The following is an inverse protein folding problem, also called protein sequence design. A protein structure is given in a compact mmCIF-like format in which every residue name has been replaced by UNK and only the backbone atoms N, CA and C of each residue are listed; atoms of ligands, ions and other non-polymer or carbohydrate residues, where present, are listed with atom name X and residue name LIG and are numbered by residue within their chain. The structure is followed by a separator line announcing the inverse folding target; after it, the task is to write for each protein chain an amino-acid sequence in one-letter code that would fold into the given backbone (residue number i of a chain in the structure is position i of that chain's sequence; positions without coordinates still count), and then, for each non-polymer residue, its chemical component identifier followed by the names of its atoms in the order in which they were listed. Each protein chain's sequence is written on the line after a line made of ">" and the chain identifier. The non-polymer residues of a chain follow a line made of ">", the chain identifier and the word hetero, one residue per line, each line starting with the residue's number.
data_IF_581414467477
#
_entry.id   IF_581414467477
#
_cell.length_a   1.000
_cell.length_b   1.000
_cell.length_c   1.000
_cell.angle_alpha   90.00
_cell.angle_beta   90.00
_cell.angle_gamma   90.00
#
_symmetry.space_group_name_H-M   'P 1'
#
loop_
_entity.id
_entity.type
_entity.pdbx_description
1 polymer ?
#
# COMPACT_ATOMS: atom_id res chain seq x y z
N UNK A 1 5.11 5.74 -9.49
CA UNK A 1 4.68 5.24 -8.32
C UNK A 1 5.83 4.56 -7.89
N UNK A 2 5.71 4.34 -6.11
CA UNK A 2 6.77 3.96 -5.30
C UNK A 2 6.37 2.49 -5.72
N UNK A 3 5.67 1.93 -5.76
CA UNK A 3 5.12 0.34 -6.30
C UNK A 3 5.78 0.15 -7.53
N UNK A 4 5.80 0.94 -8.87
CA UNK A 4 7.15 0.67 -9.43
C UNK A 4 8.30 0.51 -9.31
N UNK A 5 8.97 0.87 -8.58
CA UNK A 5 9.99 0.55 -7.97
C UNK A 5 10.55 -0.66 -7.56
N UNK A 6 9.37 -0.93 -6.10
CA UNK A 6 9.24 -1.79 -5.72
C UNK A 6 9.54 -3.31 -6.60
N UNK A 7 8.82 -3.22 -7.73
CA UNK A 7 8.72 -4.01 -8.77
C UNK A 7 9.68 -4.82 -9.40
N UNK A 8 10.88 -3.89 -9.49
CA UNK A 8 12.15 -3.55 -10.01
C UNK A 8 13.04 -4.47 -9.78
N UNK A 9 12.81 -3.55 -7.80
CA UNK A 9 13.76 -4.26 -6.72
C UNK A 9 13.40 -5.80 -6.58
N UNK A 10 11.65 -6.35 -6.41
CA UNK A 10 11.57 -7.45 -6.02
C UNK A 10 12.76 -8.62 -7.27
N UNK A 11 12.58 -8.00 -8.37
CA UNK A 11 13.33 -9.25 -9.53
C UNK A 11 14.86 -9.07 -9.30
N UNK A 12 15.77 -8.16 -8.41
CA UNK A 12 17.00 -7.76 -8.77
C UNK A 12 17.12 -7.35 -9.65
N UNK A 13 16.05 -6.21 -10.28
CA UNK A 13 16.43 -5.18 -11.38
C UNK A 13 16.49 -3.76 -11.43
N UNK A 14 16.73 -3.40 -9.73
CA UNK A 14 16.79 -2.13 -9.40
C UNK A 14 17.62 -1.01 -9.93
N UNK A 15 18.62 -0.91 -10.18
CA UNK A 15 19.72 -0.53 -10.90
C UNK A 15 19.76 0.10 -12.12
N UNK A 16 18.23 -0.73 -12.75
CA UNK A 16 17.50 -0.23 -14.30
C UNK A 16 16.43 1.37 -13.98
N UNK A 17 16.43 1.48 -12.69
CA UNK A 17 15.59 2.81 -12.05
C UNK A 17 16.44 3.68 -11.80
N UNK A 18 16.28 4.46 -13.04
CA UNK A 18 17.11 6.02 -12.92
C UNK A 18 16.57 7.41 -12.87
N UNK A 19 15.17 7.43 -12.52
CA UNK A 19 14.17 8.43 -12.39
C UNK A 19 12.95 7.73 -12.01
N UNK A 20 12.32 8.65 -10.46
CA UNK A 20 11.28 8.30 -9.55
C UNK A 20 10.52 9.63 -9.49
N UNK A 21 8.89 9.90 -9.48
CA UNK A 21 8.72 10.73 -9.21
C UNK A 21 8.32 10.69 -7.81
N UNK A 22 8.70 11.91 -6.89
CA UNK A 22 8.62 12.25 -5.57
C UNK A 22 9.57 11.29 -4.76
N UNK A 23 10.59 11.71 -4.77
CA UNK A 23 11.94 10.86 -4.06
C UNK A 23 12.26 10.65 -3.17
N UNK A 24 11.68 11.55 -2.34
CA UNK A 24 11.32 12.11 -0.99
C UNK A 24 10.71 10.86 -0.19
N UNK A 25 9.36 10.40 -0.69
CA UNK A 25 8.30 9.52 -0.44
C UNK A 25 9.15 8.09 -0.67
N UNK A 26 10.30 7.76 -1.44
CA UNK A 26 10.66 6.39 -1.41
C UNK A 26 11.57 5.79 -0.84
N UNK A 27 10.80 4.84 -0.47
CA UNK A 27 11.64 3.87 0.83
C UNK A 27 12.86 3.04 0.44
N UNK A 28 12.90 2.76 -0.75
CA UNK A 28 13.88 1.81 -0.98
C UNK A 28 15.14 2.21 -0.66
N UNK A 29 15.94 1.02 -0.67
CA UNK A 29 17.12 1.35 -0.16
C UNK A 29 18.55 2.18 -1.09
N UNK A 30 18.37 1.52 -2.59
CA UNK A 30 18.86 1.93 -3.79
C UNK A 30 18.98 2.80 -3.94
N UNK A 31 17.44 3.57 -4.36
CA UNK A 31 17.33 4.86 -4.55
C UNK A 31 17.72 5.79 -3.56
N UNK A 32 17.52 5.92 -2.32
CA UNK A 32 18.13 6.37 -1.52
C UNK A 32 19.62 6.72 -1.05
N UNK A 33 20.39 5.72 -1.38
CA UNK A 33 21.63 5.62 -1.68
C UNK A 33 22.28 6.47 -3.01
N UNK A 34 21.28 6.42 -3.97
CA UNK A 34 22.19 6.94 -5.20
C UNK A 34 21.32 7.97 -6.05
N UNK A 35 20.64 8.51 -4.86
CA UNK A 35 20.16 9.89 -5.17
C UNK A 35 21.28 11.14 -5.03
N UNK A 36 22.11 11.20 -4.49
CA UNK A 36 23.01 12.00 -3.95
C UNK A 36 23.76 11.58 -4.89
N UNK A 37 24.62 10.89 -6.07
CA UNK A 37 25.82 10.96 -7.24
C UNK A 37 24.78 10.83 -8.20
N UNK A 38 23.79 11.20 -8.46
CA UNK A 38 22.58 11.75 -9.14
C UNK A 38 22.41 10.48 -10.09
N UNK A 39 23.08 8.88 -9.83
CA UNK A 39 22.35 7.71 -10.66
C UNK A 39 20.46 7.77 -10.82
N UNK A 40 20.05 8.40 -9.47
CA UNK A 40 18.50 8.39 -9.80
C UNK A 40 18.21 9.21 -9.29
N UNK A 41 17.46 10.30 -9.84
CA UNK A 41 17.00 11.33 -10.47
C UNK A 41 15.41 11.68 -9.72
N UNK A 42 15.24 12.95 -9.25
CA UNK A 42 13.87 13.16 -9.27
C UNK A 42 13.24 13.75 -10.20
N UNK A 43 12.58 13.06 -10.83
CA UNK A 43 11.68 13.80 -12.10
C UNK A 43 10.24 15.09 -12.04
N UNK A 44 10.47 15.15 -10.71
CA UNK A 44 9.18 15.66 -10.18
C UNK A 44 7.93 15.12 -9.75
N UNK A 45 6.50 15.85 -9.72
CA UNK A 45 5.57 14.77 -8.96
C UNK A 45 4.17 15.19 -9.95
N UNK A 46 3.81 14.32 -10.46
CA UNK A 46 2.64 14.02 -11.07
C UNK A 46 2.28 15.25 -11.89
N UNK A 47 1.73 16.99 -12.27
CA UNK A 47 1.73 17.73 -13.16
C UNK A 47 2.60 18.30 -12.90
N UNK A 48 3.74 18.56 -12.19
CA UNK A 48 5.05 19.76 -12.06
C UNK A 48 6.11 18.81 -12.66
N UNK A 49 6.12 17.58 -13.48
CA UNK A 49 7.20 16.60 -14.17
C UNK A 49 8.72 17.80 -14.63
N UNK A 50 9.22 17.39 -14.26
CA UNK A 50 10.39 17.86 -15.08
C UNK A 50 10.87 17.56 -15.95
N UNK A 51 10.28 18.12 -17.69
CA UNK A 51 10.76 18.00 -18.61
C UNK A 51 12.34 17.97 -19.38
N UNK A 52 12.81 18.88 -18.60
CA UNK A 52 14.24 19.03 -19.23
C UNK A 52 15.02 18.02 -18.84
N UNK A 53 14.41 17.59 -17.27
CA UNK A 53 15.50 16.44 -16.70
C UNK A 53 15.21 15.25 -17.57
N UNK A 54 13.62 14.83 -17.83
CA UNK A 54 13.70 14.22 -18.33
C UNK A 54 13.84 13.68 -19.65
N UNK A 55 14.11 14.68 -20.80
CA UNK A 55 14.94 14.89 -21.89
C UNK A 55 16.40 14.80 -22.08
N UNK A 56 17.25 15.13 -20.80
CA UNK A 56 18.58 15.26 -20.45
C UNK A 56 18.69 13.46 -19.79
N UNK A 57 18.04 12.87 -19.40
CA UNK A 57 18.19 11.56 -19.08
C UNK A 57 17.97 10.53 -20.02
N UNK A 58 17.13 10.93 -21.21
CA UNK A 58 16.26 9.89 -22.13
C UNK A 58 15.97 8.80 -21.57
N UNK A 59 15.24 8.41 -21.10
CA UNK A 59 14.74 7.09 -20.12
C UNK A 59 14.35 6.27 -21.42
N UNK A 60 14.72 5.02 -21.71
CA UNK A 60 14.17 3.90 -22.32
C UNK A 60 12.43 3.50 -22.46
N UNK A 61 12.22 3.93 -21.31
CA UNK A 61 10.64 4.10 -20.85
C UNK A 61 10.13 4.64 -19.83
N UNK A 62 8.96 5.11 -19.62
CA UNK A 62 8.50 5.73 -18.13
C UNK A 62 7.47 4.99 -17.86
N UNK A 63 6.91 4.51 -16.98
CA UNK A 63 5.96 3.58 -16.17
C UNK A 63 5.54 4.66 -15.71
N UNK A 64 3.97 5.06 -16.11
CA UNK A 64 2.73 6.06 -15.84
C UNK A 64 1.84 5.28 -15.01
N UNK A 65 1.17 6.25 -13.46
CA UNK A 65 0.28 5.72 -12.97
C UNK A 65 -0.70 5.98 -13.16
N UNK A 66 -1.80 5.68 -13.69
CA UNK A 66 -3.03 6.17 -14.60
C UNK A 66 -4.61 6.41 -13.62
N UNK A 67 -4.56 6.78 -12.37
CA UNK A 67 -5.20 6.77 -11.21
C UNK A 67 -6.75 7.76 -12.05
N UNK A 68 -6.35 9.00 -12.00
CA UNK A 68 -6.99 10.13 -12.65
C UNK A 68 -7.21 10.12 -14.17
N UNK A 69 -6.95 8.77 -14.76
CA UNK A 69 -7.17 8.47 -16.62
C UNK A 69 -5.83 9.43 -16.93
N UNK A 70 -6.12 9.00 -18.49
CA UNK A 70 -5.11 9.70 -18.91
C UNK A 70 -4.53 11.13 -18.91
N UNK A 71 -3.51 12.00 -18.46
CA UNK A 71 -3.02 13.23 -18.39
C UNK A 71 -2.03 13.43 -19.81
N UNK A 72 -3.13 13.82 -20.66
CA UNK A 72 -2.95 14.07 -22.07
C UNK A 72 -1.81 15.17 -22.26
N UNK A 73 -1.00 16.13 -21.20
CA UNK A 73 -0.28 16.75 -21.56
C UNK A 73 1.22 16.50 -21.36
N UNK A 74 1.07 15.35 -19.87
CA UNK A 74 2.03 14.69 -19.99
C UNK A 74 2.27 13.59 -21.13
N UNK A 75 1.63 13.07 -21.62
CA UNK A 75 1.66 11.87 -22.46
C UNK A 75 2.13 12.66 -24.04
N UNK A 76 1.47 13.98 -23.90
CA UNK A 76 1.76 14.92 -25.70
C UNK A 76 3.36 15.20 -24.99
N UNK A 77 3.64 15.43 -24.26
CA UNK A 77 5.30 15.67 -24.06
C UNK A 77 6.29 14.85 -24.22
N UNK A 78 5.87 13.95 -23.59
CA UNK A 78 6.41 12.42 -23.61
C UNK A 78 6.75 12.28 -25.12
N UNK A 79 5.80 12.16 -25.49
CA UNK A 79 5.65 11.95 -27.25
C UNK A 79 6.68 12.87 -28.03
N UNK A 80 6.21 14.11 -27.63
CA UNK A 80 7.68 15.38 -28.17
C UNK A 80 8.54 14.84 -28.19
N UNK A 81 9.08 14.46 -27.09
CA UNK A 81 10.39 14.55 -26.58
C UNK A 81 11.15 12.87 -26.88
N UNK A 82 10.07 11.90 -27.76
CA UNK A 82 11.11 10.52 -27.92
C UNK A 82 10.62 9.60 -27.20
N UNK A 83 9.93 10.12 -25.46
CA UNK A 83 10.16 9.25 -24.83
C UNK A 83 8.55 8.27 -24.37
N UNK A 84 9.31 6.70 -25.01
CA UNK A 84 8.18 5.64 -24.76
C UNK A 84 7.49 5.71 -23.38
N UNK A 85 6.61 5.06 -23.00
CA UNK A 85 5.72 5.44 -21.96
C UNK A 85 4.69 4.10 -22.20
N UNK A 86 4.36 3.31 -20.85
CA UNK A 86 3.23 2.28 -20.53
C UNK A 86 2.64 2.75 -19.41
N UNK A 87 1.09 2.45 -19.29
CA UNK A 87 0.43 2.25 -17.86
C UNK A 87 0.91 1.75 -17.19
N UNK A 88 0.56 1.28 -15.86
CA UNK A 88 0.56 0.34 -14.65
C UNK A 88 -0.26 0.50 -14.11
N UNK A 89 -1.57 -0.73 -14.18
CA UNK A 89 -2.43 -0.36 -13.48
C UNK A 89 -2.97 -1.74 -12.14
N UNK A 90 -1.79 -1.54 -11.55
CA UNK A 90 -1.33 -2.58 -10.16
C UNK A 90 -2.31 -2.21 -9.01
N UNK A 91 -3.04 -0.12 -9.17
CA UNK A 91 -3.69 -0.01 -8.29
C UNK A 91 -5.65 -0.52 -8.43
N UNK A 92 -5.67 -1.05 -9.58
CA UNK A 92 -7.27 -1.28 -9.97
C UNK A 92 -7.31 -2.94 -9.52
N UNK A 93 -6.32 -3.72 -9.15
CA UNK A 93 -6.63 -5.45 -9.00
C UNK A 93 -7.08 -5.33 -6.98
N UNK A 94 -7.90 -6.05 -7.14
CA UNK A 94 -8.80 -6.58 -6.16
C UNK A 94 -7.90 -7.24 -5.07
N UNK A 95 -7.20 -8.60 -6.22
CA UNK A 95 -6.63 -9.44 -5.48
C UNK A 95 -4.96 -8.74 -5.03
N UNK A 96 -4.37 -9.19 -3.58
CA UNK A 96 -3.59 -9.00 -3.24
C UNK A 96 -2.77 -9.61 -3.73
N UNK A 97 -2.41 -10.84 -4.47
CA UNK A 97 -1.75 -11.44 -5.26
C UNK A 97 -1.99 -11.17 -6.88
N UNK A 98 -2.92 -10.75 -6.86
CA UNK A 98 -3.00 -9.73 -8.34
C UNK A 98 -2.47 -9.08 -8.25
N UNK A 99 -2.10 -8.02 -7.61
CA UNK A 99 -1.54 -6.82 -7.28
C UNK A 99 0.30 -6.79 -7.04
N UNK A 100 0.95 -7.91 -7.08
CA UNK A 100 1.90 -8.37 -6.53
C UNK A 100 2.36 -9.30 -8.06
N UNK A 101 1.17 -9.97 -8.51
CA UNK A 101 1.97 -10.64 -10.14
C UNK A 101 2.74 -8.86 -11.34
N UNK A 102 1.85 -8.16 -10.90
CA UNK A 102 2.28 -6.84 -11.87
C UNK A 102 4.05 -6.96 -11.78
N UNK A 103 4.83 -7.47 -10.69
CA UNK A 103 6.01 -7.63 -10.62
C UNK A 103 6.80 -7.96 -12.22
N UNK A 104 5.65 -9.26 -12.59
CA UNK A 104 6.05 -9.58 -14.15
C UNK A 104 6.13 -8.45 -15.48
N UNK A 105 5.71 -7.32 -14.99
CA UNK A 105 5.97 -6.37 -16.17
C UNK A 105 7.51 -5.63 -15.95
N UNK A 106 7.89 -5.57 -14.57
CA UNK A 106 8.84 -5.24 -14.86
C UNK A 106 9.95 -6.65 -15.33
N UNK A 107 9.47 -7.83 -15.00
CA UNK A 107 10.41 -8.73 -15.23
C UNK A 107 10.74 -8.82 -17.00
N UNK A 108 9.62 -8.81 -17.94
CA UNK A 108 8.83 -8.54 -19.27
C UNK A 108 10.08 -7.40 -19.64
N UNK A 109 10.04 -6.56 -19.01
CA UNK A 109 10.55 -5.43 -19.90
C UNK A 109 12.43 -5.49 -19.17
N UNK A 110 12.74 -6.44 -18.49
CA UNK A 110 13.94 -6.02 -18.11
C UNK A 110 14.75 -7.50 -18.81
N UNK A 111 13.50 -8.66 -19.75
CA UNK A 111 13.96 -9.66 -20.47
C UNK A 111 14.27 -10.93 -19.35
N UNK A 112 13.69 -10.92 -18.26
CA UNK A 112 14.30 -11.87 -17.21
C UNK A 112 12.89 -12.52 -16.46
N UNK A 113 12.30 -12.99 -17.14
CA UNK A 113 10.90 -13.49 -17.06
C UNK A 113 10.88 -14.70 -16.09
N UNK A 114 11.84 -15.59 -16.34
CA UNK A 114 11.85 -16.90 -15.46
C UNK A 114 12.14 -16.63 -13.96
N UNK A 115 12.93 -15.13 -13.62
CA UNK A 115 13.42 -14.56 -12.31
C UNK A 115 11.61 -13.60 -11.92
N UNK A 116 11.26 -13.25 -12.57
CA UNK A 116 9.99 -12.67 -12.35
C UNK A 116 9.02 -13.92 -11.86
N UNK A 117 9.26 -14.84 -12.54
CA UNK A 117 7.95 -16.46 -12.49
C UNK A 117 8.79 -16.85 -11.06
N UNK A 118 9.97 -17.20 -10.35
CA UNK A 118 10.09 -17.01 -9.55
C UNK A 118 9.90 -16.58 -8.29
N UNK A 119 10.54 -15.85 -8.45
CA UNK A 119 9.85 -14.88 -7.28
C UNK A 119 8.72 -14.29 -7.05
N UNK A 120 7.49 -14.50 -8.29
CA UNK A 120 6.02 -14.24 -7.82
C UNK A 120 5.61 -15.75 -7.08
N UNK A 121 6.11 -16.87 -7.57
CA UNK A 121 5.70 -18.21 -7.01
C UNK A 121 6.52 -18.04 -5.75
N UNK A 122 7.41 -17.89 -5.37
CA UNK A 122 7.30 -17.63 -3.61
C UNK A 122 7.12 -17.28 -3.25
N UNK A 123 6.33 -16.16 -3.46
CA UNK A 123 5.17 -14.59 -2.45
C UNK A 123 3.90 -15.33 -2.41
N UNK A 124 3.37 -16.62 -3.46
CA UNK A 124 2.11 -16.77 -3.39
C UNK A 124 2.41 -18.15 -2.73
N UNK A 125 3.53 -18.69 -2.67
CA UNK A 125 3.38 -20.12 -1.62
C UNK A 125 3.58 -19.59 -0.45
N UNK A 126 4.60 -18.31 0.00
CA UNK A 126 4.08 -18.10 1.34
C UNK A 126 2.77 -17.36 1.98
N UNK A 127 2.12 -17.09 0.91
CA UNK A 127 1.02 -16.10 1.51
C UNK A 127 0.00 -16.88 1.83
N UNK A 128 -0.15 -18.29 0.65
CA UNK A 128 -0.86 -19.46 1.02
C UNK A 128 -0.70 -20.17 1.91
N UNK A 129 0.60 -20.72 2.36
CA UNK A 129 0.58 -21.08 3.92
C UNK A 129 0.36 -20.58 5.11
N UNK A 130 0.43 -19.07 4.80
CA UNK A 130 -0.09 -18.08 5.75
C UNK A 130 -1.12 -18.19 6.09
N UNK A 131 -2.14 -17.69 4.72
CA UNK A 131 -3.81 -17.82 4.65
C UNK A 131 -4.15 -19.65 5.20
N UNK A 132 -3.59 -20.69 4.37
CA UNK A 132 -4.15 -21.85 5.43
C UNK A 132 -3.49 -22.04 7.13
N UNK A 133 -2.91 -21.63 7.14
CA UNK A 133 -2.35 -21.92 8.55
C UNK A 133 -3.33 -20.96 9.37
N UNK A 134 -4.18 -19.43 9.41
CA UNK A 134 -4.70 -18.67 9.71
C UNK A 134 -6.59 -19.64 9.90
N UNK A 135 -6.98 -20.27 8.59
CA UNK A 135 -7.93 -20.84 8.26
C UNK A 135 -7.94 -22.25 9.24
N UNK A 136 -7.06 -22.87 9.43
CA UNK A 136 -7.10 -24.02 10.60
C UNK A 136 -6.94 -23.57 11.89
N UNK A 137 -6.68 -22.48 12.48
CA UNK A 137 -6.58 -21.45 13.63
C UNK A 137 -7.65 -20.78 13.93
N UNK A 138 -8.57 -20.25 13.59
CA UNK A 138 -9.76 -19.17 13.29
C UNK A 138 -10.46 -19.00 14.07
N UNK A 139 -10.33 -18.42 14.97
CA UNK A 139 -11.58 -18.38 16.42
C UNK A 139 -12.69 -18.64 15.96
N UNK A 140 -13.76 -18.78 16.84
CA UNK A 140 -15.36 -18.96 16.30
C UNK A 140 -16.20 -17.89 16.12
N UNK A 141 -14.88 -16.00 16.34
CA UNK A 141 -15.56 -15.51 16.32
C UNK A 141 -14.40 -14.47 15.57
N UNK A 142 -14.32 -14.07 14.41
CA UNK A 142 -13.77 -12.95 14.45
C UNK A 142 -13.85 -11.77 14.78
N UNK A 143 -12.49 -11.34 14.76
CA UNK A 143 -12.52 -9.60 14.96
C UNK A 143 -13.11 -8.87 13.98
N UNK A 144 -13.66 -7.73 14.07
CA UNK A 144 -14.58 -6.85 13.27
C UNK A 144 -13.01 -5.81 13.90
N UNK A 145 -12.95 -5.59 12.11
CA UNK A 145 -11.59 -4.25 12.01
C UNK A 145 -12.55 -3.11 11.01
N UNK A 146 -12.08 -2.25 11.62
CA UNK A 146 -12.41 -0.85 11.22
C UNK A 146 -11.08 -0.21 10.52
N UNK A 147 -10.92 0.32 8.83
CA UNK A 147 -10.07 0.60 7.88
C UNK A 147 -10.14 2.32 7.76
N UNK A 148 -8.90 3.05 7.79
CA UNK A 148 -8.90 4.27 7.85
C UNK A 148 -9.06 5.62 8.50
N UNK A 149 -9.16 6.69 8.55
CA UNK A 149 -9.84 8.03 8.78
C UNK A 149 -10.52 8.71 8.23
N UNK A 150 -11.58 9.33 8.69
CA UNK A 150 -12.80 10.56 8.17
C UNK A 150 -11.43 11.76 7.61
N UNK A 151 -11.60 11.61 6.44
CA UNK A 151 -11.54 12.92 6.44
C UNK A 151 -12.18 14.17 6.20
N UNK A 152 -12.11 15.63 7.01
CA UNK A 152 -13.37 16.12 7.03
C UNK A 152 -14.40 15.91 7.79
N UNK A 153 -15.39 15.93 7.92
CA UNK A 153 -16.73 15.05 7.94
C UNK A 153 -17.31 13.81 7.46
N UNK A 154 -16.61 13.21 6.35
CA UNK A 154 -17.04 12.12 5.80
C UNK A 154 -16.04 10.88 6.10
N UNK A 155 -16.27 9.74 6.21
CA UNK A 155 -15.41 8.39 6.18
C UNK A 155 -15.47 7.57 5.12
N UNK A 156 -13.87 7.70 4.21
CA UNK A 156 -14.22 6.44 2.52
C UNK A 156 -14.24 5.35 3.20
N UNK A 157 -15.26 4.82 2.80
CA UNK A 157 -15.51 3.06 3.16
C UNK A 157 -15.33 2.36 1.86
N UNK A 158 -13.94 1.60 2.12
CA UNK A 158 -13.56 0.73 1.00
C UNK A 158 -14.46 -0.37 0.15
N UNK A 159 -14.11 -0.45 -0.90
CA UNK A 159 -14.96 -1.42 -1.58
C UNK A 159 -14.93 -3.15 -1.17
N UNK A 160 -16.09 -3.46 -0.46
CA UNK A 160 -15.64 -5.28 0.36
C UNK A 160 -14.48 -5.92 -0.76
N UNK A 161 -14.88 -5.63 -1.90
CA UNK A 161 -14.18 -6.10 -2.32
C UNK A 161 -12.49 -6.03 -2.69
N UNK A 162 -12.44 -4.89 -2.33
CA UNK A 162 -10.78 -4.33 -2.48
C UNK A 162 -9.75 -5.37 -1.42
N UNK A 163 -8.62 -5.20 -2.22
CA UNK A 163 -7.30 -6.00 -1.80
C UNK A 163 -7.19 -5.90 -0.14
N UNK A 164 -7.30 -4.84 0.01
CA UNK A 164 -7.11 -4.92 1.31
C UNK A 164 -7.68 -5.74 2.43
N UNK A 165 -9.53 -5.73 2.13
CA UNK A 165 -10.54 -6.11 2.72
C UNK A 165 -9.87 -8.20 2.77
N UNK A 166 -10.18 -8.25 1.37
CA UNK A 166 -9.37 -9.41 1.43
C UNK A 166 -7.96 -9.73 1.97
N UNK A 167 -7.19 -9.18 2.23
CA UNK A 167 -6.16 -9.36 3.17
C UNK A 167 -6.49 -9.49 4.55
N UNK A 168 -7.86 -8.42 5.09
CA UNK A 168 -8.13 -9.07 6.20
C UNK A 168 -8.87 -10.24 6.74
N UNK A 169 -10.08 -10.73 5.82
CA UNK A 169 -10.66 -11.94 5.52
C UNK A 169 -9.76 -12.69 5.39
N UNK A 170 -8.33 -12.89 5.19
CA UNK A 170 -7.24 -13.80 4.43
C UNK A 170 -6.79 -13.76 6.39
N UNK A 171 -6.61 -12.89 6.75
CA UNK A 171 -6.01 -12.70 8.14
C UNK A 171 -6.76 -12.98 9.04
N UNK A 172 -7.87 -13.72 8.66
CA UNK A 172 -9.23 -14.24 9.63
C UNK A 172 -10.11 -13.45 10.24
N UNK A 173 -9.62 -11.81 10.25
CA UNK A 173 -10.69 -10.60 10.41
C UNK A 173 -12.32 -10.50 9.74
N UNK A 174 -12.98 -9.54 9.98
CA UNK A 174 -14.53 -9.04 8.94
C UNK A 174 -13.97 -7.69 9.18
N UNK A 175 -14.33 -7.29 8.09
CA UNK A 175 -14.55 -5.70 7.54
C UNK A 175 -15.75 -5.34 8.51
N UNK A 176 -15.79 -4.46 8.64
CA UNK A 176 -17.23 -3.91 9.53
C UNK A 176 -18.34 -3.03 8.75
N UNK A 177 -18.03 -3.04 7.55
CA UNK A 177 -18.54 -2.13 6.24
C UNK A 177 -19.10 -3.13 5.22
N UNK A 178 -19.82 -3.53 4.99
CA UNK A 178 -20.09 -4.36 3.98
C UNK A 178 -21.25 -4.56 2.71
N UNK A 179 -21.57 -3.08 3.11
CA UNK A 179 -23.05 -2.29 1.96
C UNK A 179 -22.04 -2.25 0.89
N UNK A 180 -20.91 -1.74 0.36
CA UNK A 180 -20.30 -1.64 0.00
C UNK A 180 -19.32 -2.29 -1.46
N UNK A 181 -20.15 -2.91 -2.43
CA UNK A 181 -19.68 -4.26 -3.17
C UNK A 181 -19.66 -3.74 -4.74
N UNK A 182 -19.19 -2.01 -4.83
CA UNK A 182 -18.75 -1.15 -5.84
C UNK A 182 -17.15 -1.23 -5.98
N UNK A 183 -16.53 -0.73 -7.01
CA UNK A 183 -15.45 -0.54 -7.43
C UNK A 183 -14.65 0.76 -6.55
N UNK A 184 -15.00 1.34 -6.18
CA UNK A 184 -14.37 2.17 -5.45
C UNK A 184 -14.86 2.65 -4.24
N UNK A 185 -14.26 3.56 -3.16
CA UNK A 185 -15.06 3.80 -1.74
C UNK A 185 -16.23 4.21 -2.01
N UNK A 186 -16.81 4.55 -0.89
CA UNK A 186 -18.26 5.48 -0.89
C UNK A 186 -18.11 5.94 0.39
N UNK A 187 -18.59 6.80 0.00
CA UNK A 187 -18.85 8.12 1.81
C UNK A 187 -20.03 7.64 2.12
N UNK A 188 -19.62 8.10 4.08
CA UNK A 188 -20.19 7.62 5.06
C UNK A 188 -20.54 8.98 5.69
N UNK A 189 -21.26 8.94 6.55
CA UNK A 189 -21.36 10.30 7.78
C UNK A 189 -20.79 9.62 8.84
N UNK A 190 -20.72 11.05 9.78
CA UNK A 190 -19.69 10.77 10.37
C UNK A 190 -20.33 9.50 12.03
N UNK A 191 -22.02 9.97 11.84
CA UNK A 191 -22.89 9.65 12.70
C UNK A 191 -22.81 7.50 12.14
N UNK A 192 -23.16 7.33 11.62
CA UNK A 192 -23.04 6.04 10.92
C UNK A 192 -21.33 5.29 10.83
N UNK A 193 -20.32 6.18 10.43
CA UNK A 193 -19.28 5.96 10.54
C UNK A 193 -18.48 5.32 12.08
N UNK A 194 -19.27 6.27 12.48
CA UNK A 194 -19.43 5.87 14.59
C UNK A 194 -19.85 4.67 14.99
N UNK A 195 -21.14 4.50 14.94
CA UNK A 195 -21.58 2.96 14.89
C UNK A 195 -21.04 2.08 14.34
N UNK A 196 -20.20 1.87 13.10
CA UNK A 196 -19.32 1.49 12.56
C UNK A 196 -18.44 0.92 13.94
N UNK A 197 -17.59 1.95 14.11
CA UNK A 197 -16.24 1.84 14.58
C UNK A 197 -17.07 1.35 16.28
N UNK A 198 -17.51 1.76 16.87
CA UNK A 198 -18.51 1.33 18.03
C UNK A 198 -18.45 -0.28 18.29
N UNK A 199 -18.86 -1.12 17.02
CA UNK A 199 -18.51 -2.31 16.86
C UNK A 199 -17.51 -3.24 16.41
N UNK A 200 -16.30 -2.26 16.11
CA UNK A 200 -14.97 -2.86 15.51
C UNK A 200 -14.30 -2.85 16.82
N UNK A 201 -13.61 -4.53 16.64
CA UNK A 201 -12.41 -4.69 17.55
C UNK A 201 -11.14 -4.11 17.08
N UNK A 202 -10.58 -3.40 15.70
CA UNK A 202 -9.32 -3.58 16.12
C UNK A 202 -10.09 -2.35 14.46
N UNK A 203 -8.80 -1.15 14.86
CA UNK A 203 -8.79 0.06 13.82
C UNK A 203 -7.67 -0.20 13.14
N UNK A 204 -7.36 -0.36 11.83
CA UNK A 204 -6.21 0.01 11.08
C UNK A 204 -6.15 0.96 9.97
N UNK A 205 -4.80 1.39 9.71
CA UNK A 205 -4.57 2.43 8.73
C UNK A 205 -5.35 3.74 8.86
N UNK A 206 -4.52 4.36 10.16
CA UNK A 206 -5.20 5.16 10.50
C UNK A 206 -4.39 6.78 10.46
N UNK A 207 -3.71 6.86 9.18
CA UNK A 207 -3.48 8.10 8.30
C UNK A 207 -2.27 8.37 9.01
N UNK A 208 -1.99 9.93 9.39
CA UNK A 208 -0.53 10.50 9.21
C UNK A 208 -0.55 10.03 10.64
N UNK A 209 -0.97 9.46 11.75
CA UNK A 209 -0.77 9.50 13.02
C UNK A 209 -0.26 8.57 13.38
N UNK A 210 0.89 9.30 14.38
CA UNK A 210 1.29 8.31 15.18
C UNK A 210 1.27 7.53 16.68
N UNK A 211 0.69 8.23 17.32
CA UNK A 211 -0.26 8.17 18.43
C UNK A 211 -1.60 8.22 18.83
N UNK A 212 -1.82 7.22 19.54
CA UNK A 212 -3.60 7.39 20.48
C UNK A 212 -3.86 9.06 20.58
N UNK A 213 -2.97 9.60 20.88
CA UNK A 213 -3.33 10.65 21.38
C UNK A 213 -3.00 11.68 20.26
N UNK A 214 -2.11 11.65 19.30
CA UNK A 214 -2.64 12.48 17.70
C UNK A 214 -4.01 12.01 16.92
N UNK A 215 -3.98 11.07 17.17
CA UNK A 215 -5.83 10.18 16.82
C UNK A 215 -6.42 10.62 17.47
N UNK A 216 -6.93 10.56 18.65
CA UNK A 216 -8.05 11.10 19.58
C UNK A 216 -7.91 12.69 19.57
N UNK A 217 -6.98 13.45 19.27
CA UNK A 217 -7.23 14.70 18.73
C UNK A 217 -7.43 15.30 17.68
N UNK A 218 -7.28 14.59 16.74
CA UNK A 218 -7.82 15.00 15.21
C UNK A 218 -9.45 14.41 15.29
N UNK A 219 -9.55 13.13 16.44
CA UNK A 219 -10.96 12.79 16.01
C UNK A 219 -11.53 12.39 17.27
N UNK A 220 -11.70 13.32 17.92
CA UNK A 220 -12.28 13.38 19.55
C UNK A 220 -13.61 12.31 19.42
N UNK A 221 -14.37 12.71 19.10
CA UNK A 221 -15.65 11.84 18.95
C UNK A 221 -15.31 10.28 19.24
N UNK A 222 -14.63 9.82 18.08
CA UNK A 222 -14.08 8.53 18.26
C UNK A 222 -13.16 7.97 19.47
N UNK A 223 -12.40 8.81 20.59
CA UNK A 223 -11.73 8.61 21.48
C UNK A 223 -12.10 7.40 22.45
N UNK A 224 -13.81 7.16 22.41
CA UNK A 224 -14.38 6.42 23.48
C UNK A 224 -14.68 5.00 22.72
N UNK A 225 -14.22 4.61 21.47
CA UNK A 225 -14.53 3.24 20.90
C UNK A 225 -13.75 2.35 21.58
N UNK A 226 -14.07 0.92 21.05
CA UNK A 226 -13.50 -0.50 21.86
C UNK A 226 -11.97 -0.33 21.48
N UNK A 227 -12.06 -0.28 20.06
CA UNK A 227 -10.55 -0.14 19.51
C UNK A 227 -9.37 0.98 20.48
N UNK A 228 -9.61 1.93 20.85
CA UNK A 228 -8.86 3.07 21.44
C UNK A 228 -8.66 2.58 22.49
N UNK A 229 -9.85 2.04 23.48
CA UNK A 229 -9.79 1.75 24.50
C UNK A 229 -8.96 0.39 24.90
N UNK A 230 -9.16 -0.33 24.44
CA UNK A 230 -8.28 -1.71 24.16
C UNK A 230 -6.88 -1.72 23.45
N UNK A 231 -6.37 -0.77 23.27
CA UNK A 231 -5.32 -0.45 22.69
C UNK A 231 -5.03 -1.41 21.24
N UNK A 232 -5.96 -1.46 20.56
CA UNK A 232 -6.18 -2.24 19.49
C UNK A 232 -6.20 -1.46 17.86
N UNK A 233 -5.32 -0.28 17.89
CA UNK A 233 -5.06 0.52 17.06
C UNK A 233 -4.22 0.26 16.44
N UNK A 234 -3.22 -0.18 15.02
CA UNK A 234 -2.31 -0.03 14.49
C UNK A 234 -2.42 0.73 13.26
N UNK A 235 -0.93 1.13 12.54
CA UNK A 235 -0.57 2.06 11.51
C UNK A 235 0.17 1.18 11.07
N UNK A 236 0.27 1.29 9.62
CA UNK A 236 1.13 0.76 8.57
C UNK A 236 1.67 1.82 7.87
N UNK A 237 2.28 2.94 8.57
CA UNK A 237 3.58 3.42 8.70
C UNK A 237 5.07 3.31 9.37
N UNK A 238 4.88 1.60 9.61
CA UNK A 238 6.13 1.23 10.59
C UNK A 238 7.40 1.88 10.05
N UNK A 239 7.85 1.64 8.59
CA UNK A 239 8.60 1.52 8.11
C UNK A 239 8.32 3.04 6.78
N UNK A 240 8.56 4.59 7.52
CA UNK A 240 8.58 5.52 6.66
C UNK A 240 9.41 6.47 6.29
N UNK A 241 9.51 7.39 5.52
CA UNK A 241 10.03 8.10 4.89
C UNK A 241 9.89 9.21 5.83
N UNK A 242 11.15 10.48 6.33
CA UNK A 242 11.38 11.59 6.86
C UNK A 242 9.37 12.38 5.98
N UNK A 243 9.36 12.34 4.94
CA UNK A 243 8.32 13.39 4.09
C UNK A 243 7.28 12.13 4.70
N UNK A 244 6.91 11.29 4.76
CA UNK A 244 5.64 10.46 5.04
C UNK A 244 5.52 9.57 3.81
N UNK A 245 6.68 9.16 3.18
CA UNK A 245 6.00 7.54 2.36
C UNK A 245 6.44 6.63 2.85
N UNK A 246 5.39 5.61 2.90
CA UNK A 246 5.46 4.43 3.66
C UNK A 246 5.99 3.39 2.62
N UNK A 247 6.92 2.41 3.31
CA UNK A 247 7.21 1.01 2.58
C UNK A 247 5.88 0.05 2.36
N UNK A 248 4.78 0.13 3.44
CA UNK A 248 3.24 -0.75 2.68
C UNK A 248 2.65 0.11 1.46
N UNK A 249 3.16 0.75 1.16
CA UNK A 249 2.70 1.22 -0.43
C UNK A 249 3.49 1.04 -1.64
N UNK A 250 5.05 0.72 -0.78
CA UNK A 250 5.63 0.57 -1.85
C UNK A 250 6.19 -1.29 -2.18
N UNK A 251 6.84 -1.64 -1.29
CA UNK A 251 7.49 -2.74 -1.17
C UNK A 251 6.52 -3.68 -0.41
N UNK A 252 5.74 -3.43 -0.01
CA UNK A 252 4.28 -4.05 0.33
C UNK A 252 3.03 -4.37 -0.34
N UNK A 253 2.87 -3.48 -1.16
CA UNK A 253 2.35 -3.96 -2.79
C UNK A 253 2.55 -5.64 -3.47
N UNK A 254 4.23 -5.19 -3.76
CA UNK A 254 4.77 -6.32 -3.95
C UNK A 254 4.90 -8.26 -3.12
N UNK A 255 4.76 -7.47 -1.72
CA UNK A 255 5.43 -8.30 -0.66
C UNK A 255 3.66 -8.84 0.22
N UNK A 256 2.47 -9.06 -0.26
CA UNK A 256 1.04 -9.28 0.49
C UNK A 256 1.73 -10.12 1.44
N UNK A 257 2.77 -11.37 1.11
CA UNK A 257 2.93 -12.75 2.24
C UNK A 257 3.42 -11.78 3.50
N UNK A 258 3.67 -11.16 3.04
CA UNK A 258 4.60 -10.19 4.71
C UNK A 258 3.24 -8.97 5.44
N UNK A 259 2.57 -8.65 4.46
CA UNK A 259 1.20 -7.88 5.08
C UNK A 259 0.27 -8.63 5.56
N UNK A 260 0.43 -9.89 4.89
CA UNK A 260 -0.90 -11.16 5.18
C UNK A 260 -0.57 -12.13 6.75
N UNK A 261 0.98 -11.32 6.90
CA UNK A 261 1.59 -11.94 8.61
C UNK A 261 1.39 -11.16 9.26
N UNK A 262 1.52 -9.82 9.12
CA UNK A 262 1.58 -9.27 10.35
C UNK A 262 -0.37 -9.14 10.53
N UNK A 263 -1.28 -8.94 9.28
CA UNK A 263 -2.47 -9.04 9.86
C UNK A 263 -3.00 -10.16 10.81
N UNK A 264 -1.95 -11.14 10.36
CA UNK A 264 -2.63 -12.40 11.02
C UNK A 264 -1.98 -12.38 12.51
N UNK A 265 -1.25 -11.75 12.47
CA UNK A 265 -0.23 -11.64 14.36
C UNK A 265 -1.45 -10.55 15.21
N UNK A 266 -1.83 -9.71 14.18
CA UNK A 266 -3.33 -8.72 14.93
C UNK A 266 -3.83 -9.03 15.06
N UNK A 267 -4.53 -9.95 14.21
CA UNK A 267 -6.07 -10.29 14.21
C UNK A 267 -6.22 -11.81 14.79
N UNK A 268 -5.22 -12.33 15.34
CA UNK A 268 -5.12 -13.72 16.01
C UNK A 268 -5.20 -13.86 17.20
N UNK A 269 -5.39 -12.83 18.04
CA UNK A 269 -5.89 -12.49 19.38
C UNK A 269 -4.51 -12.34 20.28
N UNK A 270 -3.43 -12.80 20.19
CA UNK A 270 -2.14 -12.43 20.65
C UNK A 270 -1.54 -11.28 20.81
N UNK A 271 -1.08 -10.43 21.26
CA UNK A 271 -0.71 -9.09 21.35
C UNK A 271 0.51 -9.54 20.63
N UNK A 272 0.55 -8.46 19.52
CA UNK A 272 1.83 -8.94 18.64
C UNK A 272 3.28 -7.92 19.09
N UNK A 273 4.01 -8.64 19.40
CA UNK A 273 5.15 -7.82 20.38
C UNK A 273 5.92 -6.80 19.58
N UNK A 274 6.29 -5.98 19.88
CA UNK A 274 7.40 -4.80 19.31
C UNK A 274 8.53 -5.38 18.85
N UNK A 275 8.64 -5.21 17.32
CA UNK A 275 9.17 -5.87 16.41
C UNK A 275 8.96 -7.14 15.79
N UNK A 276 7.67 -7.87 15.88
CA UNK A 276 7.26 -8.57 14.88
C UNK A 276 6.63 -8.41 13.75
N UNK A 277 6.04 -7.09 13.58
CA UNK A 277 5.06 -6.78 12.44
C UNK A 277 6.35 -5.91 11.82
N UNK A 278 6.24 -6.31 10.00
CA UNK A 278 7.06 -5.61 9.54
C UNK A 278 6.63 -4.24 8.74
N UNK A 279 5.12 -4.25 8.98
CA UNK A 279 4.85 -2.74 8.20
C UNK A 279 3.58 -1.70 9.32
N UNK A 280 3.57 -2.79 9.67
CA UNK A 280 2.59 -2.25 10.79
C UNK A 280 3.35 -1.93 12.16
N UNK A 281 2.64 -0.66 12.91
CA UNK A 281 2.98 -0.82 14.46
C UNK A 281 1.84 -0.41 15.04
N UNK A 282 1.86 -1.08 16.15
CA UNK A 282 0.34 -0.38 17.59
C UNK A 282 0.67 1.10 17.78
N UNK A 283 0.15 1.59 17.64
CA UNK A 283 0.07 3.38 18.23
C UNK A 283 -0.54 3.30 19.73
N UNK A 284 0.64 4.00 20.24
CA UNK A 284 0.33 3.92 22.05
C UNK A 284 0.06 5.25 22.38
#
# INVERSE_FOLDING_TARGET
>A
SSSHVAMFDAIGQIRRVCGVSGIDYISNAYVNEHRCCGEVLDVGYDTNLNFERLAAMQPDLMLLYGVTGENTVVTGKLRELGIPYIYVGDYMEESPLGKAEWLMVAAELCNDRDRGAETFGGIAERYGAIKTAVAGSAPAVRPKVMLNTPYRDTWFMPSSRSFMIRLIEDAGGEYVYTKNDSDTSVAVDLEEAYLLASSADVWLNVGPCNTLAELTAQNPKFAGIPAIRNRMVFNNNRRQTPAGGSDFWESGVIRPDLVLRDLSLILGGKPAEEGELHYYKRLE
#
